data_IF_523805653737
#
_entry.id   IF_523805653737
#
_cell.length_a   1.000
_cell.length_b   1.000
_cell.length_c   1.000
_cell.angle_alpha   90.00
_cell.angle_beta   90.00
_cell.angle_gamma   90.00
#
_symmetry.space_group_name_H-M   'P 1'
#
loop_
_entity.id
_entity.type
_entity.pdbx_description
1 polymer ?
#
# COMPACT_ATOMS: atom_id res chain seq x y z
N UNK A 1 14.80 17.74 -9.41
CA UNK A 1 15.52 16.67 -9.71
C UNK A 1 14.54 15.87 -10.14
N UNK A 2 14.30 15.28 -8.72
CA UNK A 2 13.01 13.80 -9.11
C UNK A 2 11.59 13.86 -10.13
N UNK A 3 11.14 15.15 -10.12
CA UNK A 3 9.99 15.34 -11.26
C UNK A 3 10.72 15.13 -12.53
N UNK A 4 11.84 15.64 -12.54
CA UNK A 4 12.74 15.77 -14.46
C UNK A 4 12.79 14.30 -14.46
N UNK A 5 12.96 13.35 -13.30
CA UNK A 5 13.95 12.06 -13.50
C UNK A 5 12.12 10.98 -13.68
N UNK A 6 10.96 11.31 -13.13
CA UNK A 6 9.94 11.24 -13.60
C UNK A 6 9.46 11.67 -14.76
N UNK A 7 9.56 12.71 -15.16
CA UNK A 7 9.37 12.52 -16.41
C UNK A 7 9.89 11.69 -17.80
N UNK A 8 11.00 12.01 -17.62
CA UNK A 8 11.78 10.72 -18.40
C UNK A 8 11.56 9.68 -18.06
N UNK A 9 11.14 8.77 -17.02
CA UNK A 9 10.83 7.81 -16.89
C UNK A 9 9.53 7.13 -17.08
N UNK A 10 8.90 7.90 -17.23
CA UNK A 10 7.06 8.01 -17.63
C UNK A 10 6.88 7.51 -18.87
N UNK A 11 8.35 8.15 -19.85
CA UNK A 11 8.67 8.28 -21.41
C UNK A 11 8.47 6.38 -21.72
N UNK A 12 9.39 5.91 -20.72
CA UNK A 12 9.94 4.89 -21.01
C UNK A 12 9.27 3.86 -20.36
N UNK A 13 7.51 4.03 -19.27
CA UNK A 13 7.18 2.66 -18.73
C UNK A 13 6.01 2.07 -19.62
N UNK A 14 6.42 0.86 -19.21
CA UNK A 14 5.69 -0.37 -20.04
C UNK A 14 4.06 0.17 -19.22
N UNK A 15 4.07 -0.31 -17.98
CA UNK A 15 3.18 0.10 -16.70
C UNK A 15 3.85 1.14 -15.55
N UNK A 16 2.53 2.02 -15.70
CA UNK A 16 2.51 3.19 -14.63
C UNK A 16 1.27 2.75 -13.34
N UNK A 17 1.40 2.90 -12.23
CA UNK A 17 0.74 2.43 -11.58
C UNK A 17 0.51 3.33 -10.51
N UNK A 18 -0.66 3.60 -10.12
CA UNK A 18 -0.57 4.54 -8.89
C UNK A 18 -0.88 3.98 -7.27
N UNK A 19 0.17 4.03 -6.70
CA UNK A 19 0.00 3.19 -5.19
C UNK A 19 -0.22 3.89 -4.05
N UNK A 20 -1.51 3.92 -3.21
CA UNK A 20 -1.57 4.54 -1.70
C UNK A 20 -2.02 3.54 -0.86
N UNK A 21 -2.27 4.23 0.72
CA UNK A 21 -2.71 3.59 1.89
C UNK A 21 -3.53 4.83 2.22
N UNK A 22 -4.25 3.73 3.54
CA UNK A 22 -4.91 4.82 4.35
C UNK A 22 -5.04 6.49 4.33
N UNK A 23 -6.13 6.27 3.68
CA UNK A 23 -6.73 7.83 3.58
C UNK A 23 -7.92 7.86 4.71
N UNK A 24 -7.62 7.03 5.58
CA UNK A 24 -8.24 6.53 7.09
C UNK A 24 -8.64 7.84 7.84
N UNK A 25 -9.68 8.70 7.52
CA UNK A 25 -10.57 9.54 7.81
C UNK A 25 -11.57 8.44 9.18
N UNK A 26 -12.03 9.69 10.14
CA UNK A 26 -13.21 9.45 11.03
C UNK A 26 -14.36 10.38 10.58
N UNK A 27 -14.37 11.54 9.64
CA UNK A 27 -14.70 12.35 9.53
C UNK A 27 -15.23 12.27 7.85
N UNK A 28 -16.13 12.75 7.39
CA UNK A 28 -16.39 13.16 5.81
C UNK A 28 -14.99 14.47 5.28
N UNK A 29 -15.94 15.87 6.44
CA UNK A 29 -14.86 16.58 5.66
C UNK A 29 -13.44 16.83 5.20
N UNK A 30 -12.77 15.75 6.19
CA UNK A 30 -11.38 15.25 6.79
C UNK A 30 -11.35 14.80 4.87
N UNK A 31 -11.63 13.89 5.18
CA UNK A 31 -11.66 12.44 4.07
C UNK A 31 -11.78 13.33 2.83
N UNK A 32 -12.86 14.33 2.51
CA UNK A 32 -13.21 15.04 1.44
C UNK A 32 -11.64 16.05 0.96
N UNK A 33 -11.02 16.25 1.99
CA UNK A 33 -10.15 17.54 1.87
C UNK A 33 -8.98 16.65 1.34
N UNK A 34 -8.18 15.68 2.06
CA UNK A 34 -7.39 14.46 1.69
C UNK A 34 -7.63 13.93 0.41
N UNK A 35 -8.30 13.48 0.05
CA UNK A 35 -8.66 12.86 -1.09
C UNK A 35 -8.86 13.81 -2.42
N UNK A 36 -9.18 14.73 -2.44
CA UNK A 36 -8.99 16.32 -3.05
C UNK A 36 -7.79 16.72 -3.26
N UNK A 37 -6.61 17.08 -2.30
CA UNK A 37 -5.66 16.94 -2.37
C UNK A 37 -5.04 16.02 -3.34
N UNK A 38 -5.06 15.09 -2.87
CA UNK A 38 -4.55 13.80 -3.88
C UNK A 38 -5.01 14.14 -5.25
N UNK A 39 -6.21 14.11 -5.47
CA UNK A 39 -6.63 14.22 -6.92
C UNK A 39 -6.52 15.46 -7.43
N UNK A 40 -6.84 15.87 -7.22
CA UNK A 40 -6.10 17.33 -7.96
C UNK A 40 -4.76 17.70 -8.82
N UNK A 41 -3.89 17.05 -7.84
CA UNK A 41 -2.53 16.79 -8.03
C UNK A 41 -2.42 15.89 -8.93
N UNK A 42 -3.10 14.46 -8.84
CA UNK A 42 -2.79 13.24 -9.50
C UNK A 42 -3.63 14.04 -11.19
N UNK A 43 -4.14 14.87 -11.22
CA UNK A 43 -4.76 15.75 -12.41
C UNK A 43 -4.11 16.64 -13.53
N UNK A 44 -3.03 16.99 -12.39
CA UNK A 44 -1.94 17.87 -12.57
C UNK A 44 -0.76 17.01 -13.27
N UNK A 45 -0.57 15.80 -12.94
CA UNK A 45 0.00 14.97 -13.70
C UNK A 45 -0.02 14.45 -14.41
N UNK A 46 -1.53 14.77 -14.77
CA UNK A 46 -1.97 14.21 -16.70
C UNK A 46 -2.62 12.95 -16.25
N UNK A 47 -2.95 12.65 -15.18
CA UNK A 47 -3.41 11.42 -15.51
C UNK A 47 -2.85 9.87 -15.36
N UNK A 48 -1.43 9.59 -15.02
CA UNK A 48 -0.24 8.76 -15.78
C UNK A 48 -1.19 7.32 -15.62
N UNK A 49 -1.49 6.81 -14.66
CA UNK A 49 -1.40 5.65 -14.15
C UNK A 49 -2.44 5.15 -14.88
N UNK A 50 -2.41 3.44 -15.11
CA UNK A 50 -3.01 2.31 -16.11
C UNK A 50 -4.27 1.53 -14.94
N UNK A 51 -3.53 1.55 -13.58
CA UNK A 51 -4.44 0.93 -12.65
C UNK A 51 -4.01 1.73 -10.95
N UNK A 52 -4.89 1.71 -10.03
CA UNK A 52 -4.80 2.10 -8.76
C UNK A 52 -4.37 0.34 -8.05
N UNK A 53 -3.47 0.53 -7.20
CA UNK A 53 -3.22 -0.62 -5.89
C UNK A 53 -3.70 0.34 -4.61
N UNK A 54 -4.83 0.23 -4.13
CA UNK A 54 -5.42 1.18 -2.77
C UNK A 54 -5.09 -0.26 -1.83
N UNK A 55 -3.63 -0.27 -0.84
CA UNK A 55 -3.59 -0.92 0.24
C UNK A 55 -4.02 -0.94 1.76
N UNK A 56 -5.65 -0.24 1.54
CA UNK A 56 -6.35 -0.50 2.68
C UNK A 56 -6.19 0.76 3.94
N UNK A 57 -7.20 0.51 4.98
CA UNK A 57 -7.51 1.20 5.80
C UNK A 57 -8.40 2.69 4.78
N UNK A 58 -9.57 2.21 4.11
CA UNK A 58 -10.19 3.41 2.80
C UNK A 58 -10.81 4.52 4.25
N UNK A 59 -11.11 4.21 6.07
CA UNK A 59 -11.82 4.71 6.63
C UNK A 59 -11.37 4.68 8.50
N UNK A 60 -11.59 5.61 9.09
CA UNK A 60 -11.26 5.28 10.45
C UNK A 60 -12.64 5.52 11.09
N UNK A 61 -13.57 4.72 10.88
CA UNK A 61 -14.98 5.11 11.94
C UNK A 61 -15.94 3.88 12.21
N UNK A 62 -16.22 3.92 13.58
CA UNK A 62 -17.59 3.19 13.68
C UNK A 62 -18.91 3.43 13.63
N UNK A 63 -19.01 4.66 13.07
CA UNK A 63 -20.31 5.03 12.87
C UNK A 63 -20.66 5.48 10.95
N UNK A 64 -21.73 4.30 11.21
CA UNK A 64 -21.92 3.71 10.11
C UNK A 64 -22.47 3.86 8.57
N UNK A 65 -23.43 5.44 8.96
CA UNK A 65 -23.53 6.83 8.01
C UNK A 65 -22.22 7.28 7.38
N UNK A 66 -21.70 7.65 8.38
CA UNK A 66 -19.84 8.80 8.17
C UNK A 66 -20.00 7.49 7.25
N UNK A 67 -19.32 5.95 7.55
CA UNK A 67 -18.52 5.55 6.91
C UNK A 67 -18.82 4.89 5.75
N UNK A 68 -20.00 4.58 5.35
CA UNK A 68 -21.10 5.30 4.14
C UNK A 68 -21.11 6.04 2.69
N UNK A 69 -20.89 7.50 3.27
CA UNK A 69 -20.64 8.71 3.25
C UNK A 69 -19.55 8.92 2.43
N UNK A 70 -18.26 8.23 3.34
CA UNK A 70 -16.94 8.44 2.96
C UNK A 70 -16.29 7.45 1.66
N UNK A 71 -17.36 6.11 2.05
CA UNK A 71 -17.38 5.34 0.47
C UNK A 71 -17.64 5.58 -0.86
N UNK A 72 -19.01 6.34 -0.33
CA UNK A 72 -19.41 7.08 -1.75
C UNK A 72 -18.89 8.22 -2.20
N UNK A 73 -18.06 8.69 -1.63
CA UNK A 73 -16.95 10.04 -1.84
C UNK A 73 -15.98 9.45 -2.64
N UNK A 74 -15.04 8.12 -2.47
CA UNK A 74 -14.17 7.65 -2.83
C UNK A 74 -14.26 7.16 -4.10
N UNK A 75 -15.79 6.40 -3.70
CA UNK A 75 -16.12 5.46 -5.26
C UNK A 75 -16.11 6.60 -6.39
N UNK A 76 -16.68 7.40 -6.27
CA UNK A 76 -17.14 8.56 -6.91
C UNK A 76 -15.84 9.30 -7.76
N UNK A 77 -14.89 9.58 -6.82
CA UNK A 77 -13.55 10.00 -7.03
C UNK A 77 -12.88 9.09 -7.65
N UNK A 78 -12.58 7.46 -7.45
CA UNK A 78 -12.09 6.63 -8.44
C UNK A 78 -12.31 6.54 -9.27
N UNK A 79 -13.80 5.95 -9.68
CA UNK A 79 -14.31 5.74 -10.68
C UNK A 79 -14.44 6.87 -11.81
N UNK A 80 -14.21 8.15 -11.38
CA UNK A 80 -14.13 9.12 -12.87
C UNK A 80 -12.49 9.05 -12.85
N UNK A 81 -11.55 8.40 -12.59
CA UNK A 81 -10.65 7.84 -13.34
C UNK A 81 -10.94 6.88 -14.30
N UNK A 82 -11.62 6.10 -14.34
CA UNK A 82 -12.11 4.45 -14.83
C UNK A 82 -10.76 3.83 -15.65
N UNK A 83 -10.12 3.70 -14.30
CA UNK A 83 -8.64 2.46 -14.69
C UNK A 83 -9.46 1.37 -13.63
N UNK A 84 -8.95 0.58 -13.36
CA UNK A 84 -9.29 -0.55 -13.01
C UNK A 84 -7.91 -0.34 -11.03
N UNK A 85 -8.92 -0.71 -9.93
CA UNK A 85 -8.45 -0.41 -9.08
C UNK A 85 -8.41 -2.00 -8.59
N UNK A 86 -7.39 -2.29 -7.43
CA UNK A 86 -7.06 -3.10 -6.56
C UNK A 86 -7.09 -2.85 -5.34
N UNK A 87 -7.94 -3.77 -4.55
CA UNK A 87 -8.11 -3.53 -3.27
C UNK A 87 -7.61 -4.27 -2.09
N UNK A 88 -6.37 -4.08 -1.30
CA UNK A 88 -6.21 -5.29 -0.14
C UNK A 88 -7.10 -4.33 1.03
N UNK A 89 -7.29 -5.15 1.82
CA UNK A 89 -7.82 -4.51 3.01
C UNK A 89 -7.02 -4.33 3.46
N UNK A 90 -7.32 -3.01 5.07
CA UNK A 90 -5.90 -3.27 6.37
C UNK A 90 -7.27 -2.96 7.52
N UNK A 91 -6.60 -2.36 8.47
CA UNK A 91 -7.02 -2.73 10.07
C UNK A 91 -7.96 -1.78 10.30
N UNK A 92 -8.41 -0.69 10.29
CA UNK A 92 -9.41 0.10 9.96
C UNK A 92 -10.93 -0.29 8.87
N UNK A 93 -10.64 -0.81 8.17
CA UNK A 93 -11.57 -1.37 7.50
C UNK A 93 -12.51 -2.12 8.23
N UNK A 94 -12.03 -3.06 9.24
CA UNK A 94 -12.79 -3.73 10.17
C UNK A 94 -13.79 -2.61 11.23
N UNK A 95 -13.19 -1.75 11.62
CA UNK A 95 -13.77 -0.47 12.73
C UNK A 95 -15.03 -0.55 12.85
N UNK A 96 -16.22 -0.42 12.01
CA UNK A 96 -17.81 -0.73 11.87
C UNK A 96 -18.10 -2.19 12.18
N UNK A 97 -17.01 -3.40 11.82
CA UNK A 97 -17.76 -4.67 12.58
C UNK A 97 -17.13 -4.45 13.63
N UNK A 98 -16.00 -4.34 14.28
CA UNK A 98 -15.49 -4.57 15.63
C UNK A 98 -16.59 -3.37 16.40
N UNK A 99 -17.45 -2.50 16.09
CA UNK A 99 -18.48 -2.35 16.38
C UNK A 99 -19.95 -2.62 16.68
N UNK A 100 -20.13 -3.82 15.88
CA UNK A 100 -21.05 -4.50 15.67
C UNK A 100 -20.80 -5.69 16.91
N UNK A 101 -19.57 -6.01 16.33
CA UNK A 101 -19.35 -7.22 17.26
C UNK A 101 -19.71 -6.55 19.11
N UNK A 102 -18.46 -6.00 19.34
CA UNK A 102 -19.29 -5.04 20.81
C UNK A 102 -20.71 -4.66 21.20
N UNK A 103 -21.21 -4.68 20.16
CA UNK A 103 -23.05 -4.07 20.60
C UNK A 103 -23.75 -4.97 20.36
N UNK A 104 -23.74 -6.55 20.37
CA UNK A 104 -24.33 -7.48 19.33
C UNK A 104 -25.27 -6.94 18.40
N UNK A 105 -24.59 -6.36 17.16
CA UNK A 105 -25.42 -6.41 16.09
C UNK A 105 -24.88 -7.36 14.84
N UNK A 106 -25.68 -7.82 14.64
CA UNK A 106 -25.49 -9.25 14.14
C UNK A 106 -24.98 -9.02 12.47
N UNK A 107 -24.91 -7.73 11.83
CA UNK A 107 -24.68 -7.82 10.42
C UNK A 107 -23.51 -6.88 11.21
N UNK A 108 -21.72 -7.58 10.74
CA UNK A 108 -21.16 -6.19 10.36
C UNK A 108 -20.86 -5.97 9.26
N UNK A 109 -20.70 -5.13 8.72
CA UNK A 109 -20.39 -4.58 7.25
C UNK A 109 -19.16 -4.06 7.39
N UNK A 110 -18.20 -4.07 6.00
CA UNK A 110 -16.97 -3.42 5.75
C UNK A 110 -17.27 -2.61 4.29
N UNK A 111 -18.37 -1.40 3.97
CA UNK A 111 -19.08 -0.71 3.18
C UNK A 111 -17.88 -0.04 2.14
N UNK A 112 -16.68 0.24 2.57
CA UNK A 112 -15.90 -0.32 1.15
C UNK A 112 -15.26 -1.39 0.49
N UNK A 113 -14.89 -2.16 1.42
CA UNK A 113 -14.56 -3.63 0.77
C UNK A 113 -16.01 -4.21 -0.10
N UNK A 114 -17.24 -3.94 0.62
CA UNK A 114 -18.34 -4.55 -0.42
C UNK A 114 -18.62 -3.50 -1.20
N UNK A 115 -18.43 -2.40 -1.43
CA UNK A 115 -18.65 -1.19 -2.70
C UNK A 115 -17.73 -2.10 -3.63
N UNK A 116 -16.35 -2.27 -3.30
CA UNK A 116 -15.32 -2.83 -3.78
C UNK A 116 -15.83 -4.19 -5.07
N UNK A 117 -16.46 -5.63 -4.36
CA UNK A 117 -16.36 -6.77 -4.26
C UNK A 117 -17.70 -5.97 -5.69
N UNK A 118 -18.51 -4.97 -5.77
CA UNK A 118 -19.46 -5.51 -6.54
C UNK A 118 -19.38 -4.53 -7.87
N UNK A 119 -18.06 -3.53 -7.69
CA UNK A 119 -17.84 -2.78 -8.85
C UNK A 119 -17.10 -3.00 -9.96
N UNK A 120 -17.69 -2.52 -11.09
CA UNK A 120 -17.35 -3.11 -12.57
C UNK A 120 -15.74 -2.72 -12.58
N UNK A 121 -14.92 -3.71 -13.21
CA UNK A 121 -13.39 -3.62 -12.97
C UNK A 121 -12.67 -2.95 -11.75
N UNK A 122 -12.98 -3.21 -10.61
CA UNK A 122 -12.02 -3.42 -9.40
C UNK A 122 -12.27 -4.70 -8.83
N UNK A 123 -10.75 -4.59 -8.32
CA UNK A 123 -10.68 -6.40 -7.64
C UNK A 123 -10.28 -6.21 -5.88
N UNK A 124 -10.69 -7.00 -5.38
CA UNK A 124 -10.93 -7.74 -3.94
C UNK A 124 -10.79 -9.25 -3.79
N UNK A 125 -10.60 -9.87 -2.51
CA UNK A 125 -10.91 -10.91 -2.34
C UNK A 125 -12.31 -11.43 -3.01
N UNK A 126 -12.51 -12.41 -3.52
CA UNK A 126 -14.45 -12.74 -3.56
C UNK A 126 -15.07 -12.96 -2.32
N UNK A 127 -14.53 -13.12 -1.03
CA UNK A 127 -15.31 -13.33 0.21
C UNK A 127 -14.39 -13.13 1.05
N UNK A 128 -15.59 -12.85 2.03
CA UNK A 128 -14.88 -12.18 3.12
C UNK A 128 -13.45 -13.05 3.98
N UNK A 129 -13.71 -14.44 3.79
CA UNK A 129 -12.71 -15.79 4.51
C UNK A 129 -11.62 -15.58 3.39
N UNK A 130 -11.24 -15.22 2.29
CA UNK A 130 -10.20 -15.28 1.61
C UNK A 130 -9.52 -14.28 2.15
N UNK A 131 -7.69 -14.17 2.22
CA UNK A 131 -6.62 -13.07 2.25
C UNK A 131 -5.79 -13.00 1.31
N UNK A 132 -6.08 -13.55 0.43
CA UNK A 132 -5.01 -13.07 -1.19
C UNK A 132 -6.13 -12.98 -2.10
N UNK A 133 -5.96 -12.25 -2.85
CA UNK A 133 -5.89 -12.47 -4.63
C UNK A 133 -5.04 -12.17 -5.79
N UNK A 134 -4.94 -12.31 -6.48
CA UNK A 134 -4.13 -12.41 -7.83
C UNK A 134 -4.66 -11.41 -8.74
N UNK A 135 -4.21 -10.66 -9.53
CA UNK A 135 -4.31 -9.72 -10.95
C UNK A 135 -2.80 -9.81 -11.71
N UNK A 136 -2.75 -10.28 -13.16
CA UNK A 136 -2.13 -10.61 -13.59
C UNK A 136 -1.69 -8.93 -14.33
N UNK A 137 -0.22 -8.54 -14.78
CA UNK A 137 0.30 -7.31 -15.34
C UNK A 137 0.57 -7.49 -16.40
N UNK A 138 0.11 -7.94 -17.46
CA UNK A 138 0.61 -8.62 -19.01
C UNK A 138 1.01 -9.63 -18.68
N UNK A 139 1.53 -10.50 -19.17
CA UNK A 139 2.10 -11.76 -19.58
C UNK A 139 3.43 -11.94 -18.74
N UNK A 140 4.32 -11.10 -18.17
CA UNK A 140 5.39 -11.44 -17.39
C UNK A 140 5.71 -11.10 -15.90
N UNK A 141 4.25 -10.52 -15.24
CA UNK A 141 4.31 -10.17 -13.91
C UNK A 141 2.98 -10.53 -13.21
N UNK A 142 2.81 -11.40 -12.25
CA UNK A 142 2.05 -11.45 -11.32
C UNK A 142 2.21 -10.52 -10.07
N UNK A 143 1.00 -10.11 -9.59
CA UNK A 143 0.81 -9.27 -8.16
C UNK A 143 -0.14 -9.94 -7.57
N UNK A 144 0.39 -10.19 -6.46
CA UNK A 144 -0.47 -11.13 -5.24
C UNK A 144 -0.57 -10.33 -4.30
N UNK A 145 -1.85 -9.72 -3.94
CA UNK A 145 -2.39 -8.94 -2.67
C UNK A 145 -2.76 -9.87 -1.50
N UNK A 146 -2.68 -9.14 -0.19
CA UNK A 146 -2.75 -9.91 0.71
C UNK A 146 -3.67 -8.89 1.43
N UNK A 147 -4.70 -9.61 1.73
CA UNK A 147 -5.94 -8.99 2.67
C UNK A 147 -5.70 -9.43 4.00
N UNK A 148 -4.65 -8.95 4.96
CA UNK A 148 -3.91 -9.28 5.91
C UNK A 148 -5.05 -9.02 7.05
N UNK A 149 -5.92 -9.22 7.33
CA UNK A 149 -6.86 -9.24 8.30
C UNK A 149 -6.08 -9.27 9.98
N UNK A 150 -5.00 -9.91 10.03
CA UNK A 150 -4.28 -9.86 11.44
C UNK A 150 -3.38 -8.73 11.51
N UNK A 151 -3.81 -7.39 11.74
CA UNK A 151 -2.86 -6.22 12.21
C UNK A 151 -2.23 -7.44 13.61
N UNK A 152 -0.78 -7.18 13.79
CA UNK A 152 -0.32 -7.03 14.86
C UNK A 152 0.33 -6.20 15.54
N UNK A 153 -0.36 -5.13 15.90
CA UNK A 153 -0.25 -4.00 16.85
C UNK A 153 -0.61 -4.94 18.21
N UNK A 154 0.32 -5.13 18.67
CA UNK A 154 0.45 -5.56 20.21
C UNK A 154 -0.54 -5.42 21.38
N UNK A 155 -1.48 -4.51 20.92
CA UNK A 155 -2.10 -4.41 21.93
C UNK A 155 -4.10 -4.61 21.80
N UNK A 156 -4.25 -4.57 20.37
CA UNK A 156 -5.69 -4.64 19.60
C UNK A 156 -5.72 -5.93 19.07
N UNK A 157 -5.04 -6.84 18.76
CA UNK A 157 -5.07 -7.98 17.29
C UNK A 157 -5.72 -8.72 18.13
N UNK A 158 -5.28 -9.51 19.36
CA UNK A 158 -6.22 -10.41 19.81
C UNK A 158 -7.52 -10.73 19.91
N UNK A 159 -8.17 -9.05 19.86
CA UNK A 159 -9.77 -8.98 19.48
C UNK A 159 -9.95 -8.78 17.92
N UNK A 160 -9.32 -8.63 17.11
CA UNK A 160 -9.42 -8.06 15.52
C UNK A 160 -9.62 -9.08 14.98
N UNK A 161 -9.00 -10.71 14.93
CA UNK A 161 -8.72 -12.00 14.55
C UNK A 161 -10.25 -12.53 15.34
N UNK A 162 -10.62 -12.04 16.08
CA UNK A 162 -11.97 -12.47 16.87
C UNK A 162 -13.19 -11.85 16.49
N UNK A 163 -12.69 -10.64 15.94
CA UNK A 163 -14.39 -9.98 15.96
C UNK A 163 -15.05 -10.23 14.17
N UNK A 164 -13.86 -10.78 13.20
CA UNK A 164 -13.69 -10.70 11.83
C UNK A 164 -14.79 -10.36 10.96
N UNK A 165 -16.05 -11.55 11.88
CA UNK A 165 -17.16 -12.38 11.09
C UNK A 165 -17.54 -12.75 11.79
N UNK A 166 -18.82 -11.89 12.94
CA UNK A 166 -19.13 -11.58 13.82
C UNK A 166 -19.22 -12.90 15.25
N UNK A 167 -17.89 -12.88 15.44
CA UNK A 167 -17.24 -13.10 16.64
C UNK A 167 -16.64 -14.72 16.56
N UNK A 168 -17.05 -15.34 15.09
CA UNK A 168 -16.04 -16.40 14.86
C UNK A 168 -14.97 -16.15 14.37
N UNK A 169 -13.54 -17.10 15.43
CA UNK A 169 -11.91 -16.56 14.94
C UNK A 169 -11.72 -17.49 13.45
N UNK A 170 -11.24 -17.01 12.35
CA UNK A 170 -10.71 -17.74 11.46
C UNK A 170 -9.23 -18.32 11.83
N UNK A 171 -8.88 -19.49 12.49
CA UNK A 171 -7.28 -20.02 12.91
C UNK A 171 -6.95 -20.13 11.29
N UNK A 172 -6.07 -19.52 10.75
CA UNK A 172 -5.22 -19.62 9.81
C UNK A 172 -4.47 -21.10 10.30
N UNK A 173 -4.63 -22.18 9.23
CA UNK A 173 -3.69 -23.31 9.74
C UNK A 173 -2.13 -23.02 9.05
N UNK A 174 -1.49 -23.83 9.24
CA UNK A 174 -0.28 -24.03 8.46
C UNK A 174 -0.69 -24.45 7.13
N UNK A 175 -1.76 -25.45 7.27
CA UNK A 175 -1.76 -25.48 5.70
C UNK A 175 -2.21 -24.44 4.85
N UNK A 176 -3.52 -23.27 5.26
CA UNK A 176 -3.44 -22.32 4.57
C UNK A 176 -2.43 -21.66 4.07
N UNK A 177 -1.19 -21.42 4.95
CA UNK A 177 0.04 -20.69 4.66
C UNK A 177 1.11 -21.39 3.68
N UNK A 178 0.66 -22.46 4.19
CA UNK A 178 1.57 -23.73 2.77
C UNK A 178 0.62 -23.75 1.33
N UNK A 179 -0.10 -23.08 1.26
CA UNK A 179 -1.50 -23.31 0.36
C UNK A 179 -0.95 -21.64 -0.60
N UNK A 180 -0.66 -20.67 0.21
CA UNK A 180 -0.02 -19.36 -0.43
C UNK A 180 1.41 -19.30 -0.75
N UNK A 181 2.14 -19.83 0.03
CA UNK A 181 3.58 -20.36 -0.62
C UNK A 181 3.78 -21.22 -2.22
N UNK A 182 2.70 -22.23 -2.25
CA UNK A 182 2.52 -22.95 -3.29
C UNK A 182 2.25 -22.29 -4.38
N UNK A 183 1.01 -21.84 -3.93
CA UNK A 183 0.39 -20.74 -4.95
C UNK A 183 1.34 -20.11 -5.78
N UNK A 184 2.00 -19.18 -4.85
CA UNK A 184 3.28 -18.32 -5.59
C UNK A 184 4.36 -19.08 -5.97
N UNK A 185 4.75 -20.33 -5.69
CA UNK A 185 5.72 -21.15 -6.42
C UNK A 185 5.06 -21.78 -7.21
N UNK A 186 4.47 -22.01 -7.50
CA UNK A 186 3.75 -22.96 -8.80
C UNK A 186 3.41 -21.21 -9.93
N UNK A 187 3.16 -20.41 -9.41
CA UNK A 187 3.18 -19.16 -10.65
C UNK A 187 4.33 -19.01 -11.94
N UNK A 188 3.47 -19.34 -13.05
CA UNK A 188 4.19 -19.54 -14.21
C UNK A 188 4.53 -18.13 -15.00
N UNK A 189 4.66 -16.91 -13.98
CA UNK A 189 4.71 -15.99 -14.25
C UNK A 189 6.56 -15.56 -13.74
N UNK A 190 7.54 -15.31 -14.70
CA UNK A 190 8.64 -14.53 -14.39
C UNK A 190 8.87 -13.75 -13.00
N UNK A 191 8.25 -12.85 -13.34
CA UNK A 191 8.07 -11.90 -12.36
C UNK A 191 6.93 -11.11 -11.42
N UNK A 192 7.23 -11.34 -9.78
CA UNK A 192 6.26 -11.37 -8.88
C UNK A 192 6.69 -10.02 -8.11
N UNK A 193 5.61 -9.15 -7.93
CA UNK A 193 4.99 -8.04 -6.93
C UNK A 193 4.07 -8.60 -5.92
N UNK A 194 4.52 -8.47 -4.53
CA UNK A 194 3.43 -8.51 -3.40
C UNK A 194 3.14 -6.79 -2.56
N UNK A 195 1.43 -7.12 -2.24
CA UNK A 195 1.20 -6.03 -1.50
C UNK A 195 0.03 -6.23 -1.10
N UNK A 196 0.09 -5.78 0.38
CA UNK A 196 -0.64 -5.92 1.51
C UNK A 196 -0.80 -4.40 2.28
N UNK A 197 -1.74 -4.23 3.23
CA UNK A 197 -1.44 -2.95 4.02
C UNK A 197 -0.30 -3.42 5.22
N UNK A 198 0.23 -4.27 5.75
CA UNK A 198 1.37 -4.42 6.37
C UNK A 198 2.38 -4.81 5.56
N UNK A 199 3.62 -4.38 6.15
CA UNK A 199 4.88 -5.07 6.44
C UNK A 199 5.11 -6.81 6.25
N UNK A 200 6.33 -7.20 5.44
CA UNK A 200 6.59 -8.53 6.15
C UNK A 200 7.71 -8.19 6.89
N UNK A 201 8.06 -8.91 8.01
CA UNK A 201 9.16 -9.19 8.81
C UNK A 201 10.57 -8.35 8.34
N UNK A 202 11.10 -7.40 9.03
CA UNK A 202 12.57 -6.00 8.39
C UNK A 202 11.39 -4.72 7.92
N UNK A 203 9.74 -5.51 7.86
CA UNK A 203 9.58 -4.01 7.37
C UNK A 203 9.03 -3.28 8.66
N UNK A 204 8.37 -1.63 8.41
CA UNK A 204 7.81 -1.63 10.02
C UNK A 204 6.18 -1.81 9.75
N UNK A 205 5.83 -2.23 10.82
CA UNK A 205 4.16 -2.98 11.12
C UNK A 205 4.34 -4.26 10.28
N UNK A 206 5.23 -4.78 10.87
CA UNK A 206 5.27 -6.16 9.93
C UNK A 206 4.05 -6.89 10.93
N UNK A 207 3.53 -8.49 10.18
CA UNK A 207 2.51 -8.88 10.79
C UNK A 207 2.81 -10.98 10.92
N UNK A 208 1.85 -11.34 12.06
CA UNK A 208 2.29 -12.56 12.05
C UNK A 208 1.79 -13.44 10.28
N UNK A 209 0.67 -13.13 9.97
CA UNK A 209 0.37 -13.45 8.93
C UNK A 209 1.20 -13.25 7.90
N UNK A 210 1.91 -12.35 7.77
CA UNK A 210 2.87 -11.98 6.67
C UNK A 210 4.07 -13.12 6.88
N UNK A 211 4.45 -13.23 8.28
CA UNK A 211 5.60 -13.75 8.67
C UNK A 211 5.54 -15.52 8.06
N UNK A 212 4.46 -16.14 8.69
CA UNK A 212 4.33 -17.36 8.07
C UNK A 212 4.28 -17.43 6.52
N UNK A 213 4.12 -16.82 5.86
CA UNK A 213 4.27 -16.80 3.93
C UNK A 213 5.64 -16.52 3.71
N UNK A 214 6.52 -16.29 4.51
CA UNK A 214 8.02 -16.44 4.16
C UNK A 214 8.40 -18.20 4.20
N UNK A 215 9.66 -18.24 3.46
CA UNK A 215 10.15 -17.66 2.91
C UNK A 215 9.38 -17.25 1.86
N UNK A 216 9.65 -15.75 0.91
CA UNK A 216 8.59 -15.86 -0.50
C UNK A 216 9.53 -16.45 -1.53
N UNK A 217 8.82 -16.62 -2.96
CA UNK A 217 9.89 -17.05 -4.24
C UNK A 217 10.92 -15.98 -4.13
N UNK A 218 11.78 -16.71 -4.57
CA UNK A 218 13.18 -15.53 -5.90
C UNK A 218 12.76 -14.90 -6.76
N UNK A 219 11.66 -15.27 -7.19
CA UNK A 219 11.05 -14.17 -8.68
C UNK A 219 10.12 -13.18 -7.62
N UNK A 220 9.77 -12.70 -6.20
CA UNK A 220 9.33 -11.81 -5.98
C UNK A 220 10.87 -10.95 -6.10
N UNK A 221 10.17 -9.69 -6.65
CA UNK A 221 10.53 -8.36 -6.98
C UNK A 221 10.62 -7.03 -6.01
N UNK A 222 9.55 -7.10 -5.47
CA UNK A 222 9.01 -6.01 -4.18
C UNK A 222 7.64 -6.75 -3.45
N UNK A 223 7.85 -5.19 -2.67
CA UNK A 223 6.45 -5.83 -1.99
C UNK A 223 6.13 -4.26 -1.50
N UNK A 224 5.05 -3.67 -1.37
CA UNK A 224 4.43 -2.83 -1.26
C UNK A 224 3.39 -2.83 -0.19
N UNK A 225 3.36 -1.54 0.68
CA UNK A 225 2.37 -1.66 1.77
C UNK A 225 2.59 -0.14 2.52
N UNK A 226 1.20 -0.25 3.51
CA UNK A 226 0.87 1.37 4.35
C UNK A 226 1.39 1.13 5.66
N UNK A 227 0.16 1.34 6.30
CA UNK A 227 -0.11 0.97 7.80
C UNK A 227 0.41 1.94 8.61
N UNK A 228 2.42 1.95 8.43
CA UNK A 228 3.05 2.72 9.32
C UNK A 228 2.71 4.32 9.22
N UNK A 229 2.14 5.40 8.00
CA UNK A 229 1.68 6.14 8.62
C UNK A 229 3.19 7.44 8.27
N UNK A 230 4.16 6.92 7.51
CA UNK A 230 5.56 7.51 7.84
C UNK A 230 5.36 8.86 7.86
N UNK A 231 5.78 9.56 8.44
CA UNK A 231 5.86 11.07 8.67
C UNK A 231 4.72 11.16 10.02
N UNK A 232 3.80 10.68 10.31
CA UNK A 232 3.13 10.80 11.72
C UNK A 232 3.07 10.39 12.63
N UNK A 233 4.16 8.76 12.88
CA UNK A 233 4.76 9.13 14.16
C UNK A 233 6.66 8.52 14.39
N UNK A 234 7.28 9.89 13.95
CA UNK A 234 8.47 10.22 13.63
C UNK A 234 7.94 10.54 15.72
N UNK A 235 8.30 9.90 16.10
CA UNK A 235 8.74 10.21 17.84
C UNK A 235 10.51 11.16 17.97
N UNK A 236 10.45 12.39 17.82
CA UNK A 236 11.57 13.07 17.95
C UNK A 236 13.09 12.69 18.31
N UNK A 237 12.75 11.01 18.95
CA UNK A 237 13.77 10.63 20.31
C UNK A 237 14.32 9.23 19.65
N UNK A 238 13.65 8.57 18.65
CA UNK A 238 13.78 7.11 18.57
C UNK A 238 13.74 6.03 17.50
N UNK A 239 12.95 6.70 16.59
CA UNK A 239 12.85 6.32 14.85
C UNK A 239 12.76 6.67 13.87
N UNK A 240 13.25 7.10 12.83
CA UNK A 240 13.25 7.66 11.22
C UNK A 240 12.88 6.11 10.61
N UNK A 241 11.48 6.16 10.75
CA UNK A 241 11.33 5.09 9.38
C UNK A 241 11.51 5.27 8.44
N UNK A 242 12.38 4.50 7.37
CA UNK A 242 12.80 4.67 6.15
C UNK A 242 11.58 3.56 5.23
N UNK A 243 11.08 4.68 4.38
CA UNK A 243 9.98 4.03 3.74
C UNK A 243 10.80 2.69 3.10
N UNK A 244 11.79 2.65 2.65
CA UNK A 244 12.44 1.49 1.66
C UNK A 244 13.21 0.94 2.92
N UNK A 245 12.47 -0.55 2.91
CA UNK A 245 13.46 -1.68 3.69
C UNK A 245 13.24 -2.68 3.17
N UNK A 246 14.03 -3.89 3.67
CA UNK A 246 14.26 -5.14 3.38
C UNK A 246 13.20 -6.09 4.16
N UNK A 247 12.76 -7.05 3.16
CA UNK A 247 12.04 -8.55 3.77
C UNK A 247 13.41 -9.85 4.59
N UNK A 248 13.31 -9.47 6.07
CA UNK A 248 14.19 -10.02 6.66
C UNK A 248 14.54 -11.68 6.03
N UNK A 249 16.19 -11.35 6.22
CA UNK A 249 16.67 -12.60 5.35
C UNK A 249 16.38 -13.11 4.23
N UNK A 250 15.80 -11.74 3.17
CA UNK A 250 15.83 -12.29 2.01
C UNK A 250 15.99 -10.86 1.27
N UNK A 251 16.93 -10.86 0.10
CA UNK A 251 17.27 -9.40 -0.53
C UNK A 251 15.87 -9.30 -1.53
N UNK A 252 14.76 -8.82 -1.07
CA UNK A 252 13.92 -8.26 -1.36
C UNK A 252 13.44 -7.13 -0.72
N UNK A 253 13.26 -5.84 -1.74
CA UNK A 253 12.66 -4.46 -0.87
C UNK A 253 11.43 -5.00 -0.76
N UNK A 254 10.74 -4.14 0.47
CA UNK A 254 9.63 -3.47 0.64
C UNK A 254 9.78 -2.21 1.36
N UNK A 255 8.53 -1.60 0.64
CA UNK A 255 8.48 0.00 0.36
C UNK A 255 6.95 0.44 1.11
N UNK A 256 7.27 1.64 2.13
CA UNK A 256 6.01 1.89 2.66
C UNK A 256 5.48 3.27 1.39
N UNK A 257 4.25 2.90 1.38
CA UNK A 257 3.76 3.82 0.47
C UNK A 257 3.13 4.97 1.01
N UNK A 258 3.27 5.28 2.46
CA UNK A 258 2.82 6.46 3.05
C UNK A 258 1.20 6.40 3.14
N UNK A 259 0.80 7.47 3.70
CA UNK A 259 -0.57 7.58 3.56
C UNK A 259 -1.37 8.44 2.57
N UNK A 260 -2.55 8.80 2.36
CA UNK A 260 -3.45 9.54 1.62
C UNK A 260 -3.59 10.81 2.84
N UNK A 261 -3.26 10.83 4.19
CA UNK A 261 -4.03 11.70 4.98
C UNK A 261 -2.95 13.12 5.46
N UNK A 262 -3.57 13.92 6.08
CA UNK A 262 -2.45 15.40 6.64
C UNK A 262 -2.64 15.48 7.74
N UNK A 263 -3.60 15.05 8.64
CA UNK A 263 -4.21 15.15 9.69
C UNK A 263 -3.06 15.09 10.85
N UNK A 264 -2.96 14.23 10.74
CA UNK A 264 -1.72 13.84 11.93
C UNK A 264 -0.34 14.62 11.89
N UNK A 265 -0.37 15.46 11.06
CA UNK A 265 1.27 16.56 10.83
C UNK A 265 1.92 15.76 9.78
N UNK A 266 1.02 15.05 8.83
CA UNK A 266 1.76 14.39 7.69
C UNK A 266 1.42 15.23 6.22
N UNK A 267 2.21 14.76 5.03
CA UNK A 267 1.29 14.98 4.02
C UNK A 267 0.80 14.34 3.09
N UNK A 268 -0.52 14.10 2.28
CA UNK A 268 -1.15 13.37 1.57
C UNK A 268 0.15 12.98 0.55
N UNK A 269 0.34 11.73 0.53
CA UNK A 269 1.45 11.34 -0.38
C UNK A 269 0.83 9.27 -1.01
N UNK A 270 2.13 9.59 -1.58
CA UNK A 270 1.75 8.09 -2.22
C UNK A 270 3.13 7.75 -3.17
N UNK A 271 2.86 6.76 -3.87
CA UNK A 271 3.63 5.79 -4.47
C UNK A 271 2.97 6.29 -6.44
N UNK A 272 4.06 6.82 -7.42
CA UNK A 272 3.46 6.00 -8.67
C UNK A 272 4.74 5.03 -9.02
N UNK A 273 4.44 3.77 -9.31
CA UNK A 273 5.40 2.75 -9.68
C UNK A 273 5.39 2.17 -10.89
N UNK A 274 6.78 2.65 -12.05
CA UNK A 274 6.70 2.39 -13.28
C UNK A 274 7.30 1.04 -13.72
N UNK A 275 6.74 0.09 -14.55
CA UNK A 275 7.52 -1.19 -14.66
C UNK A 275 7.86 -0.60 -16.08
N UNK A 276 9.60 -1.15 -16.43
CA UNK A 276 10.00 -0.53 -17.89
C UNK A 276 9.95 -2.23 -18.56
N UNK A 277 10.11 -1.86 -20.26
CA UNK A 277 9.73 -3.05 -21.04
C UNK A 277 11.47 -3.61 -20.81
N UNK A 278 12.12 -3.59 -20.26
CA UNK A 278 13.36 -4.93 -19.74
C UNK A 278 12.88 -5.56 -18.39
N UNK A 279 11.63 -4.95 -18.07
CA UNK A 279 10.97 -5.79 -16.11
C UNK A 279 11.80 -5.56 -15.51
N UNK A 280 12.36 -3.70 -15.18
CA UNK A 280 12.92 -3.28 -14.35
C UNK A 280 12.07 -2.37 -13.72
N UNK A 281 12.11 -1.75 -12.18
CA UNK A 281 11.30 -1.32 -11.31
C UNK A 281 11.60 0.06 -11.28
N UNK A 282 10.82 1.76 -11.46
CA UNK A 282 10.95 2.48 -10.69
C UNK A 282 10.19 2.78 -9.91
N UNK A 283 10.42 3.58 -8.25
CA UNK A 283 9.32 3.47 -7.76
C UNK A 283 9.62 5.38 -7.47
N UNK A 284 8.48 6.07 -7.74
CA UNK A 284 8.63 7.14 -7.49
C UNK A 284 7.60 7.97 -6.45
N UNK A 285 8.00 8.78 -5.32
CA UNK A 285 7.63 9.25 -3.98
C UNK A 285 6.79 10.37 -4.65
N UNK A 286 5.22 10.67 -4.00
CA UNK A 286 5.16 11.60 -3.99
C UNK A 286 4.10 12.26 -2.78
N UNK A 287 4.89 13.69 -2.67
CA UNK A 287 3.48 14.88 -1.76
C UNK A 287 3.04 15.31 -2.69
N UNK A 288 1.48 15.04 -2.40
CA UNK A 288 0.43 15.54 -2.80
C UNK A 288 0.23 17.46 -2.55
N UNK A 289 0.78 17.55 -1.48
CA UNK A 289 0.33 18.87 -1.12
C UNK A 289 1.53 19.73 -1.58
N UNK A 290 2.54 19.41 -1.79
CA UNK A 290 4.17 19.93 -2.11
C UNK A 290 4.32 19.67 -4.31
N UNK A 291 2.98 19.30 -4.45
CA UNK A 291 3.03 19.34 -6.19
C UNK A 291 4.46 18.12 -6.47
N UNK A 292 5.03 17.62 -5.93
CA UNK A 292 6.38 17.33 -6.19
C UNK A 292 6.56 15.99 -6.13
N UNK A 293 7.81 15.16 -6.76
CA UNK A 293 8.48 14.56 -6.02
C UNK A 293 9.50 14.11 -5.05
N UNK A 294 9.49 13.37 -4.62
CA UNK A 294 10.57 13.59 -2.96
C UNK A 294 11.79 12.84 -3.31
N UNK A 295 11.50 11.86 -4.12
CA UNK A 295 12.38 10.99 -4.18
C UNK A 295 12.17 9.33 -4.86
N UNK A 296 12.77 8.55 -5.71
CA UNK A 296 12.99 7.83 -6.36
C UNK A 296 13.76 6.59 -5.93
N UNK A 297 13.34 5.40 -6.42
CA UNK A 297 13.84 4.22 -6.11
C UNK A 297 13.73 2.94 -6.92
N UNK A 298 14.81 2.04 -7.57
CA UNK A 298 14.95 1.35 -8.62
C UNK A 298 15.23 -0.05 -7.97
N UNK A 299 15.01 -0.98 -7.23
CA UNK A 299 15.19 -1.99 -6.91
C UNK A 299 15.74 -3.24 -7.36
N UNK A 300 15.86 -3.16 -8.90
CA UNK A 300 16.37 -4.47 -9.07
C UNK A 300 18.09 -4.18 -9.95
N UNK A 301 18.16 -2.66 -9.68
CA UNK A 301 19.59 -2.28 -10.15
C UNK A 301 20.28 -1.71 -9.44
N UNK A 302 22.20 -1.97 -9.78
CA UNK A 302 22.45 -1.13 -8.94
C UNK A 302 22.61 0.49 -9.58
N UNK A 303 22.42 0.30 -10.92
CA UNK A 303 21.95 1.89 -11.44
C UNK A 303 20.99 1.70 -12.95
N UNK A 304 20.60 2.02 -12.73
CA UNK A 304 19.64 2.54 -14.21
C UNK A 304 19.57 3.45 -15.03
N UNK A 305 19.96 3.32 -16.39
CA UNK A 305 20.11 3.97 -17.80
C UNK A 305 19.07 4.62 -18.20
N UNK A 306 18.56 5.48 -17.82
CA UNK A 306 17.40 6.36 -18.55
C UNK A 306 17.12 7.30 -19.94
N UNK A 307 17.19 7.21 -20.98
CA UNK A 307 17.80 7.73 -22.02
C UNK A 307 19.00 8.42 -22.19
N UNK A 308 19.90 7.47 -21.85
CA UNK A 308 21.30 7.84 -22.23
C UNK A 308 22.16 8.90 -20.75
N UNK A 309 21.32 9.04 -19.82
CA UNK A 309 21.41 9.30 -18.32
C UNK A 309 21.30 8.03 -17.30
N UNK A 310 22.72 8.10 -16.63
CA UNK A 310 23.13 6.75 -15.95
C UNK A 310 22.91 7.34 -14.40
N UNK A 311 22.04 6.63 -13.94
CA UNK A 311 21.59 7.29 -12.24
C UNK A 311 22.35 6.03 -11.18
N UNK A 312 23.23 6.22 -10.66
CA UNK A 312 23.61 4.63 -9.51
C UNK A 312 22.80 4.71 -8.15
N UNK A 313 22.41 3.52 -8.16
CA UNK A 313 21.58 3.78 -6.37
C UNK A 313 21.93 4.00 -5.62
N UNK A 314 22.81 4.39 -5.33
CA UNK A 314 23.47 5.80 -4.60
C UNK A 314 22.76 7.01 -4.73
N UNK A 315 22.91 7.66 -5.95
CA UNK A 315 22.48 8.74 -6.49
C UNK A 315 20.73 8.59 -6.18
N UNK A 316 19.89 7.69 -6.65
CA UNK A 316 18.79 7.54 -6.58
C UNK A 316 18.49 6.82 -5.06
N UNK A 317 19.47 7.14 -4.47
CA UNK A 317 18.34 6.72 -3.21
C UNK A 317 17.92 7.90 -2.28
N UNK A 318 17.18 7.59 -1.66
CA UNK A 318 16.24 8.47 -0.52
C UNK A 318 16.97 9.12 0.39
N UNK A 319 16.85 10.45 0.06
CA UNK A 319 16.65 11.74 1.47
C UNK A 319 15.87 11.85 2.28
N UNK A 320 16.38 10.95 3.53
CA UNK A 320 14.77 11.07 4.10
C UNK A 320 14.19 12.60 4.65
N UNK A 321 12.70 11.83 4.53
CA UNK A 321 12.16 13.24 4.65
C UNK A 321 11.98 13.85 5.95
N UNK A 322 12.24 14.77 6.51
CA UNK A 322 12.31 15.72 7.68
C UNK A 322 10.76 16.33 7.93
N UNK A 323 9.85 15.91 8.62
CA UNK A 323 8.64 16.21 8.65
C UNK A 323 8.81 17.84 9.21
N UNK A 324 8.20 18.84 9.46
CA UNK A 324 7.98 20.31 9.75
C UNK A 324 8.60 20.57 10.91
N UNK A 325 9.51 21.02 11.48
CA UNK A 325 10.59 20.89 12.46
C UNK A 325 11.54 19.99 12.86
N UNK A 326 11.76 18.74 11.96
CA UNK A 326 12.79 17.74 12.11
C UNK A 326 14.11 18.17 11.97
N UNK A 327 15.52 18.69 12.53
CA UNK A 327 16.82 18.93 12.09
C UNK A 327 17.48 18.01 11.53
N UNK A 328 17.81 17.18 11.00
CA UNK A 328 18.45 16.93 10.22
C UNK A 328 19.05 15.38 10.42
N UNK A 329 18.96 14.04 10.39
CA UNK A 329 20.23 13.01 10.02
C UNK A 329 20.23 12.60 9.14
N UNK A 330 21.19 12.29 7.86
CA UNK A 330 21.49 11.70 6.69
C UNK A 330 21.69 10.45 7.63
N UNK A 331 20.97 9.34 7.16
CA UNK A 331 20.83 7.89 7.48
C UNK A 331 21.54 6.98 5.99
N UNK A 332 22.15 7.05 5.50
CA UNK A 332 23.08 6.12 4.79
C UNK A 332 22.37 4.53 4.66
N UNK A 333 21.62 4.04 3.50
CA UNK A 333 21.38 2.86 3.42
C UNK A 333 22.73 1.96 3.92
N UNK A 334 22.17 1.35 4.64
CA UNK A 334 23.33 0.11 4.98
C UNK A 334 23.68 -1.00 3.70
N UNK A 335 24.67 -0.90 3.55
CA UNK A 335 25.35 -2.15 2.08
C UNK A 335 25.57 -3.39 3.00
#
# INVERSE_FOLDING_TARGET
MFDSLYEISRQHARYTIWVFSDLQQRLYDNCEKCLNICMEDYEMLGRPAQMIWYLGDSTESADLPEVIRMTKLQEKAFDSLRIPLCYATGNHDYDYAEYCYYHGIKEARMPFYEMVQHHPGWYTTKSREDTWFKVPLGEEWMVYFFCDHVANDNSWCSTHNQIRFGGEAYPYTDEHYAAIRREMESCDRPHIITAAHCAFPGGNRDTEFLSKIQPLPHNVHLHLYGHSHIGEYTCPKERIFSQIQWVDWQDIPQIDVSSFEDIRGSYCRSVILHIYENNTIGVFFRNHNEHRFMSAFFPACESAEIEGNYYKREELSYTEWKGPGVSGSQHQIRN
#
